data_IF_271518012962
#
_entry.id   IF_271518012962
#
_cell.length_a   1.000
_cell.length_b   1.000
_cell.length_c   1.000
_cell.angle_alpha   90.00
_cell.angle_beta   90.00
_cell.angle_gamma   90.00
#
_symmetry.space_group_name_H-M   'P 1'
#
loop_
_entity.id
_entity.type
_entity.pdbx_description
1 polymer ?
#
# COMPACT_ATOMS: atom_id res chain seq x y z
N UNK A 1 6.77 -35.50 -32.27
CA UNK A 1 5.65 -35.05 -32.98
C UNK A 1 5.20 -33.83 -31.68
N UNK A 2 4.51 -34.33 -30.53
CA UNK A 2 3.93 -33.16 -29.13
C UNK A 2 5.36 -32.81 -28.27
N UNK A 3 5.99 -33.29 -28.40
CA UNK A 3 7.69 -32.59 -27.72
C UNK A 3 8.04 -31.58 -28.80
N UNK A 4 7.86 -31.94 -30.00
CA UNK A 4 8.50 -30.79 -31.11
C UNK A 4 7.22 -29.35 -31.03
N UNK A 5 6.56 -29.65 -30.75
CA UNK A 5 5.59 -28.33 -31.05
C UNK A 5 5.41 -27.93 -29.68
N UNK A 6 5.85 -28.38 -28.47
CA UNK A 6 6.09 -27.91 -27.08
C UNK A 6 7.41 -27.07 -27.31
N UNK A 7 8.23 -27.39 -28.00
CA UNK A 7 9.23 -26.85 -27.99
C UNK A 7 9.42 -25.41 -28.96
N UNK A 8 8.75 -25.47 -30.02
CA UNK A 8 8.25 -24.53 -31.15
C UNK A 8 7.52 -23.20 -30.42
N UNK A 9 6.56 -23.53 -29.38
CA UNK A 9 5.72 -23.23 -28.68
C UNK A 9 6.24 -22.08 -27.89
N UNK A 10 7.40 -22.95 -26.79
CA UNK A 10 8.39 -22.44 -25.93
C UNK A 10 9.12 -21.13 -26.69
N UNK A 11 9.76 -21.20 -27.76
CA UNK A 11 10.93 -20.91 -27.96
C UNK A 11 10.02 -18.98 -29.06
N UNK A 12 8.58 -19.82 -29.33
CA UNK A 12 7.97 -18.66 -30.32
C UNK A 12 7.86 -17.24 -29.00
N UNK A 13 8.48 -15.84 -29.54
CA UNK A 13 8.07 -14.96 -28.72
C UNK A 13 6.57 -14.69 -28.82
N UNK A 14 6.07 -14.58 -30.04
CA UNK A 14 4.56 -14.07 -30.15
C UNK A 14 3.43 -15.00 -29.15
N UNK A 15 4.33 -16.01 -28.81
CA UNK A 15 3.22 -17.16 -28.01
C UNK A 15 3.64 -16.69 -26.49
N UNK A 16 4.95 -16.77 -26.16
CA UNK A 16 5.43 -16.81 -24.67
C UNK A 16 4.97 -15.28 -24.62
N UNK A 17 4.78 -13.98 -25.43
CA UNK A 17 4.31 -13.08 -24.57
C UNK A 17 2.80 -12.60 -25.13
N UNK A 18 1.90 -13.54 -25.60
CA UNK A 18 0.58 -13.23 -26.10
C UNK A 18 0.05 -14.55 -24.67
N UNK A 19 0.66 -15.24 -23.83
CA UNK A 19 0.69 -15.60 -23.24
C UNK A 19 0.06 -14.58 -21.52
N UNK A 20 -0.62 -14.48 -21.14
CA UNK A 20 -0.92 -13.41 -19.92
C UNK A 20 -0.31 -13.57 -18.76
N UNK A 21 0.18 -12.81 -18.05
CA UNK A 21 1.18 -12.77 -17.04
C UNK A 21 0.83 -14.42 -15.93
N UNK A 22 1.65 -15.26 -15.99
CA UNK A 22 1.45 -16.23 -14.77
C UNK A 22 0.70 -15.97 -13.83
N UNK A 23 -0.04 -16.74 -13.16
CA UNK A 23 -0.59 -15.68 -11.65
C UNK A 23 0.61 -16.24 -11.02
N UNK A 24 1.31 -14.78 -10.53
CA UNK A 24 2.48 -14.48 -9.64
C UNK A 24 2.06 -14.69 -8.35
N UNK A 25 1.62 -16.06 -8.21
CA UNK A 25 1.73 -16.56 -6.81
C UNK A 25 2.75 -16.83 -5.91
N UNK A 26 3.94 -15.66 -6.34
CA UNK A 26 4.77 -15.87 -5.24
C UNK A 26 4.58 -15.58 -3.80
N UNK A 27 5.05 -16.09 -3.18
CA UNK A 27 4.65 -15.71 -1.58
C UNK A 27 4.82 -14.09 -1.14
N UNK A 28 3.74 -13.98 -0.39
CA UNK A 28 4.06 -11.93 -0.18
C UNK A 28 5.05 -12.20 0.31
N UNK A 29 5.87 -11.07 0.23
CA UNK A 29 7.11 -10.95 1.64
C UNK A 29 6.67 -11.11 2.71
N UNK A 30 7.01 -11.67 3.71
CA UNK A 30 6.57 -11.86 5.43
C UNK A 30 5.79 -10.93 5.61
N UNK A 31 5.09 -10.90 5.76
CA UNK A 31 4.05 -9.91 6.44
C UNK A 31 4.57 -9.05 7.86
N UNK A 32 4.86 -8.18 7.86
CA UNK A 32 5.90 -7.31 8.93
C UNK A 32 4.04 -7.36 9.87
N UNK A 33 4.72 -7.84 11.14
CA UNK A 33 3.83 -8.08 12.08
C UNK A 33 3.72 -7.52 13.16
N UNK A 34 3.12 -6.10 13.33
CA UNK A 34 3.24 -5.32 14.07
C UNK A 34 3.11 -5.79 15.64
N UNK A 35 3.63 -5.27 16.60
CA UNK A 35 3.49 -5.65 17.84
C UNK A 35 3.05 -4.71 18.91
N UNK A 36 3.00 -3.53 18.28
CA UNK A 36 2.38 -2.12 18.84
C UNK A 36 1.63 -1.44 18.52
N UNK A 37 0.72 -0.61 18.92
CA UNK A 37 -0.13 0.19 17.84
C UNK A 37 0.86 0.98 17.27
N UNK A 38 0.96 1.88 16.19
CA UNK A 38 1.88 2.83 15.11
C UNK A 38 3.20 2.22 15.10
N UNK A 39 3.41 0.79 15.23
CA UNK A 39 4.77 0.21 14.97
C UNK A 39 4.63 0.44 13.35
N UNK A 40 3.95 0.21 12.69
CA UNK A 40 3.76 0.03 11.51
C UNK A 40 2.59 0.63 10.96
N UNK A 41 2.54 1.58 10.09
CA UNK A 41 1.50 2.43 9.23
C UNK A 41 1.46 2.30 7.42
N UNK A 42 0.69 1.77 7.37
CA UNK A 42 -0.03 1.77 5.88
C UNK A 42 0.05 3.10 5.10
N UNK A 43 0.17 3.93 4.16
CA UNK A 43 0.31 4.99 3.86
C UNK A 43 -0.24 4.51 2.33
N UNK A 44 -1.50 5.41 1.87
CA UNK A 44 -2.30 5.38 0.41
C UNK A 44 -3.07 6.64 0.18
N UNK A 45 -3.50 6.44 -0.75
CA UNK A 45 -4.21 7.50 -1.70
C UNK A 45 -5.23 7.28 -2.04
N UNK A 46 -6.55 7.94 -2.05
CA UNK A 46 -7.60 7.90 -2.44
C UNK A 46 -7.80 8.84 -3.02
N UNK A 47 -7.92 8.86 -4.78
CA UNK A 47 -7.46 10.25 -6.04
C UNK A 47 -9.26 10.54 -6.77
N UNK A 48 -9.87 9.33 -6.13
CA UNK A 48 -10.97 9.72 -7.18
C UNK A 48 -12.15 10.23 -6.82
N UNK A 49 -12.05 11.30 -5.89
CA UNK A 49 -12.75 12.01 -5.26
C UNK A 49 -13.43 12.85 -5.79
N UNK A 50 -14.22 13.15 -5.77
CA UNK A 50 -14.99 14.89 -6.68
C UNK A 50 -13.96 16.23 -5.97
N UNK A 51 -13.94 16.19 -5.14
CA UNK A 51 -13.16 17.68 -4.38
C UNK A 51 -11.59 17.58 -4.09
N UNK A 52 -11.35 16.38 -3.76
CA UNK A 52 -9.92 16.87 -3.18
C UNK A 52 -9.25 15.25 -3.00
N UNK A 53 -8.22 15.02 -2.87
CA UNK A 53 -7.76 13.69 -2.81
C UNK A 53 -7.80 13.00 -1.26
N UNK A 54 -7.83 12.06 -1.21
CA UNK A 54 -7.31 12.09 0.52
C UNK A 54 -6.24 10.79 0.83
N UNK A 55 -5.43 11.38 1.83
CA UNK A 55 -4.29 10.74 1.85
C UNK A 55 -4.97 9.83 3.39
N UNK A 56 -4.81 8.28 3.41
CA UNK A 56 -5.09 7.76 3.91
C UNK A 56 -4.13 7.12 4.87
N UNK A 57 -4.01 7.02 6.28
CA UNK A 57 -2.83 6.28 7.29
C UNK A 57 -3.59 5.39 7.98
N UNK A 58 -3.02 3.97 8.15
CA UNK A 58 -3.91 2.82 8.62
C UNK A 58 -2.90 2.14 9.40
N UNK A 59 -2.95 2.09 10.67
CA UNK A 59 -2.42 1.03 11.70
C UNK A 59 -2.77 -0.21 11.59
N UNK A 60 -1.70 -1.09 11.51
CA UNK A 60 -1.92 -2.14 10.73
C UNK A 60 -2.03 -2.93 12.43
N UNK A 61 -1.86 -2.70 13.27
CA UNK A 61 -2.42 -3.28 14.40
C UNK A 61 -3.56 -3.08 15.52
N UNK A 62 -3.98 -2.31 15.29
CA UNK A 62 -5.76 -2.19 15.76
C UNK A 62 -6.43 -1.87 14.08
N UNK A 63 -6.01 -1.76 13.16
CA UNK A 63 -6.73 -1.13 11.98
C UNK A 63 -7.14 -0.11 12.51
N UNK A 64 -6.62 0.82 12.75
CA UNK A 64 -7.72 2.63 13.12
C UNK A 64 -6.88 2.76 11.52
N UNK A 65 -8.22 3.88 11.05
CA UNK A 65 -7.90 4.57 10.11
C UNK A 65 -7.75 5.90 10.06
N UNK A 66 -6.96 6.84 9.96
CA UNK A 66 -6.95 8.41 10.10
C UNK A 66 -6.85 8.84 8.28
N UNK A 67 -8.09 9.96 8.13
CA UNK A 67 -8.19 10.32 6.66
C UNK A 67 -7.73 12.15 6.84
N UNK A 68 -6.44 11.95 5.87
CA UNK A 68 -6.29 13.79 5.73
C UNK A 68 -6.82 13.94 4.31
N UNK A 69 -7.56 15.27 4.30
CA UNK A 69 -8.01 15.80 2.47
C UNK A 69 -7.20 16.83 2.44
N UNK A 70 -6.30 16.27 0.82
CA UNK A 70 -5.34 17.03 0.13
C UNK A 70 -6.03 17.71 -1.22
N UNK A 71 -4.95 18.64 -1.34
CA UNK A 71 -5.00 19.49 -2.11
C UNK A 71 -4.43 19.22 -3.55
N UNK A 72 -3.36 18.36 -3.40
CA UNK A 72 -2.88 17.64 -3.93
C UNK A 72 -2.04 16.82 -3.66
N UNK A 73 -1.13 15.82 -4.71
CA UNK A 73 -0.21 14.72 -4.24
C UNK A 73 1.07 14.77 -3.95
N UNK A 74 1.48 16.58 -4.04
CA UNK A 74 3.09 17.24 -3.97
C UNK A 74 3.30 16.67 -2.58
N UNK A 75 4.85 16.10 -2.88
CA UNK A 75 5.67 15.49 -2.24
C UNK A 75 5.74 16.26 -0.50
N UNK A 76 5.59 17.18 -0.96
CA UNK A 76 5.85 18.91 0.42
C UNK A 76 4.23 18.56 1.04
N UNK A 77 3.32 18.60 0.33
CA UNK A 77 1.28 18.85 0.79
C UNK A 77 1.47 17.50 1.88
N UNK A 78 1.99 16.08 1.17
CA UNK A 78 2.12 15.03 1.94
C UNK A 78 3.15 14.53 3.12
N UNK A 79 4.50 15.32 3.27
CA UNK A 79 5.47 15.35 3.72
C UNK A 79 4.58 16.10 5.46
N UNK A 80 4.49 17.92 5.55
CA UNK A 80 3.25 18.11 5.79
C UNK A 80 1.80 17.76 6.61
N UNK A 81 1.63 16.31 6.13
CA UNK A 81 0.10 16.10 6.24
C UNK A 81 0.77 15.03 7.47
N UNK A 82 2.01 14.22 6.75
CA UNK A 82 2.37 13.24 7.55
C UNK A 82 2.65 13.34 9.14
N UNK A 83 3.43 15.02 9.07
CA UNK A 83 3.63 15.16 10.26
C UNK A 83 3.07 15.67 11.30
N UNK A 84 1.79 15.87 11.12
CA UNK A 84 0.31 16.34 11.28
C UNK A 84 -0.58 14.98 11.94
N UNK A 85 -0.34 14.18 10.92
CA UNK A 85 -0.82 12.96 11.57
C UNK A 85 0.52 12.14 12.84
N UNK A 86 1.00 12.18 12.64
CA UNK A 86 2.18 11.80 13.85
C UNK A 86 2.12 12.69 14.81
N UNK A 87 1.99 13.77 14.49
CA UNK A 87 1.97 15.01 15.98
C UNK A 87 0.63 14.44 16.64
N UNK A 88 -0.70 14.41 15.88
CA UNK A 88 -1.99 13.89 16.45
C UNK A 88 -2.20 12.56 17.59
N UNK A 89 -1.34 11.89 16.41
CA UNK A 89 -0.99 10.05 17.12
C UNK A 89 -0.78 10.17 18.59
N UNK A 90 0.73 11.22 18.54
CA UNK A 90 1.37 11.53 19.94
C UNK A 90 0.95 11.73 21.06
N UNK A 91 -0.26 12.97 20.42
CA UNK A 91 -1.22 13.56 21.46
C UNK A 91 -1.88 12.67 22.34
N UNK A 92 -2.50 11.64 21.15
CA UNK A 92 -3.59 10.87 21.61
C UNK A 92 -3.02 9.81 22.38
N UNK A 93 -1.61 9.30 22.05
CA UNK A 93 -1.22 8.39 22.60
C UNK A 93 -0.81 8.64 24.18
N UNK A 94 0.14 10.20 24.35
CA UNK A 94 -0.11 10.75 25.55
C UNK A 94 -1.63 10.97 26.31
N UNK A 95 -2.86 11.18 25.59
CA UNK A 95 -4.28 11.13 26.30
C UNK A 95 -4.44 9.72 26.99
N UNK A 96 -4.01 8.53 26.09
CA UNK A 96 -4.20 7.17 26.32
C UNK A 96 -3.50 6.70 27.40
N UNK A 97 -2.29 7.04 27.63
CA UNK A 97 -1.85 6.70 28.28
C UNK A 97 -1.97 7.08 30.11
N UNK A 98 -2.54 7.79 29.97
CA UNK A 98 -3.02 9.05 31.43
C UNK A 98 -4.53 8.50 31.93
N UNK A 99 -4.91 6.86 31.51
CA UNK A 99 -6.69 7.06 31.71
C UNK A 99 -6.03 4.95 31.94
#
# INVERSE_FOLDING_TARGET
MYADVQNFVRECTDCASAKGRPPLLGPSPDNIEPRYPFEVVSMDFFTELPESDLLLFQDQFSGYVMCKPMRNTEAQEVAEAYEECVRIQKIWGEFNDQT
#
